data_IF_106492040215
#
_entry.id   IF_106492040215
#
_cell.length_a   1.000
_cell.length_b   1.000
_cell.length_c   1.000
_cell.angle_alpha   90.00
_cell.angle_beta   90.00
_cell.angle_gamma   90.00
#
_symmetry.space_group_name_H-M   'P 1'
#
loop_
_entity.id
_entity.type
_entity.pdbx_description
1 polymer ?
#
# COMPACT_ATOMS: atom_id res chain seq x y z
N UNK A 1 12.52 1.31 -16.58
CA UNK A 1 12.66 2.52 -16.02
C UNK A 1 11.80 2.76 -14.74
N UNK A 2 10.48 2.76 -15.15
CA UNK A 2 9.53 2.87 -14.05
C UNK A 2 9.74 2.40 -12.42
N UNK A 3 10.63 1.13 -12.47
CA UNK A 3 10.99 0.65 -11.11
C UNK A 3 12.26 0.67 -10.60
N UNK A 4 12.82 1.48 -11.29
CA UNK A 4 14.53 1.85 -10.93
C UNK A 4 15.60 0.97 -11.01
N UNK A 5 15.42 -0.55 -12.02
CA UNK A 5 16.19 -1.23 -11.70
C UNK A 5 16.76 -1.79 -13.35
N UNK A 6 17.25 -0.58 -14.18
CA UNK A 6 17.51 -0.62 -15.16
C UNK A 6 19.02 -1.49 -14.90
N UNK A 7 19.71 -0.97 -13.65
CA UNK A 7 21.33 -1.54 -13.85
C UNK A 7 21.52 -2.98 -13.64
N UNK A 8 19.86 -3.38 -13.35
CA UNK A 8 19.83 -4.62 -12.67
C UNK A 8 19.31 -5.93 -13.84
N UNK A 9 18.72 -5.60 -15.08
CA UNK A 9 18.15 -5.91 -16.33
C UNK A 9 18.73 -7.12 -16.75
N UNK A 10 19.95 -7.78 -15.93
CA UNK A 10 20.78 -9.10 -16.40
C UNK A 10 21.00 -9.69 -15.17
N UNK A 11 20.47 -9.28 -13.61
CA UNK A 11 20.96 -9.86 -12.83
C UNK A 11 19.79 -10.81 -12.72
N UNK A 12 20.37 -12.01 -11.89
CA UNK A 12 19.59 -13.06 -11.61
C UNK A 12 19.03 -12.82 -10.43
N UNK A 13 17.82 -13.49 -10.44
CA UNK A 13 16.72 -13.21 -9.23
C UNK A 13 17.39 -13.67 -7.55
N UNK A 14 18.42 -14.16 -7.48
CA UNK A 14 18.89 -14.25 -6.07
C UNK A 14 20.16 -13.36 -5.72
N UNK A 15 20.19 -12.82 -6.87
CA UNK A 15 21.55 -11.53 -6.68
C UNK A 15 20.51 -10.10 -5.89
N UNK A 16 18.87 -10.23 -6.27
CA UNK A 16 18.38 -9.06 -5.64
C UNK A 16 18.17 -8.70 -4.35
N UNK A 17 18.18 -8.11 -4.48
CA UNK A 17 17.71 -7.79 -2.73
C UNK A 17 16.05 -7.79 -2.04
N UNK A 18 15.50 -7.89 -1.50
CA UNK A 18 14.03 -8.23 -1.32
C UNK A 18 13.29 -7.22 -2.05
N UNK A 19 13.77 -5.88 -1.80
CA UNK A 19 13.28 -4.46 -2.11
C UNK A 19 13.47 -4.49 -3.55
N UNK A 20 14.28 -4.89 -4.41
CA UNK A 20 14.50 -5.21 -5.64
C UNK A 20 13.77 -6.11 -6.18
N UNK A 21 13.00 -7.72 -5.51
CA UNK A 21 12.88 -8.54 -6.08
C UNK A 21 11.00 -7.71 -6.28
N UNK A 22 10.80 -7.08 -5.18
CA UNK A 22 9.25 -6.79 -5.08
C UNK A 22 9.03 -5.62 -5.91
N UNK A 23 9.97 -4.56 -6.62
CA UNK A 23 9.73 -4.26 -7.68
C UNK A 23 10.23 -4.81 -8.76
N UNK A 24 10.56 -5.80 -8.95
CA UNK A 24 10.70 -6.58 -10.29
C UNK A 24 8.87 -7.60 -10.13
N UNK A 25 8.38 -7.68 -9.27
CA UNK A 25 7.37 -8.24 -8.91
C UNK A 25 5.88 -6.97 -9.70
N UNK A 26 6.53 -5.80 -9.20
CA UNK A 26 5.97 -4.47 -9.72
C UNK A 26 5.37 -4.55 -10.97
N UNK A 27 6.92 -4.34 -11.58
CA UNK A 27 7.26 -4.13 -13.10
C UNK A 27 6.22 -5.42 -13.84
N UNK A 28 6.54 -6.55 -13.49
CA UNK A 28 6.00 -7.82 -14.20
C UNK A 28 4.59 -7.55 -14.02
N UNK A 29 4.02 -7.22 -12.78
CA UNK A 29 2.37 -6.49 -12.98
C UNK A 29 1.94 -5.20 -14.08
N UNK A 30 2.61 -4.27 -14.18
CA UNK A 30 2.58 -3.63 -15.13
C UNK A 30 2.36 -3.70 -16.53
N UNK A 31 3.52 -4.77 -16.99
CA UNK A 31 4.16 -4.83 -18.03
C UNK A 31 2.77 -5.06 -19.00
N UNK A 32 1.92 -5.93 -18.65
CA UNK A 32 0.57 -6.08 -19.69
C UNK A 32 0.11 -4.43 -19.64
N UNK A 33 0.39 -3.40 -18.91
CA UNK A 33 -0.88 -2.20 -18.94
C UNK A 33 -2.30 -2.48 -18.75
N UNK A 34 -2.39 -3.38 -17.19
CA UNK A 34 -3.59 -3.44 -17.18
C UNK A 34 -4.01 -1.89 -16.89
N UNK A 35 -5.40 -1.70 -16.46
CA UNK A 35 -5.94 -1.01 -15.99
C UNK A 35 -6.51 -1.07 -14.63
N UNK A 36 -5.83 -2.25 -14.12
CA UNK A 36 -6.05 -2.42 -12.34
C UNK A 36 -4.87 -2.77 -12.17
N UNK A 37 -4.10 -2.63 -10.81
CA UNK A 37 -3.24 -3.68 -9.98
C UNK A 37 -4.06 -4.09 -8.69
N UNK A 38 -4.07 -5.17 -8.32
CA UNK A 38 -4.24 -6.00 -6.95
C UNK A 38 -3.17 -6.46 -6.46
N UNK A 39 -3.07 -6.10 -5.05
CA UNK A 39 -1.56 -6.11 -4.33
C UNK A 39 -1.76 -6.23 -2.87
N UNK A 40 -1.69 -7.63 -2.32
CA UNK A 40 -2.21 -8.08 -1.38
C UNK A 40 -0.77 -7.90 -0.52
N UNK A 41 -1.43 -7.48 0.69
CA UNK A 41 0.18 -6.98 1.70
C UNK A 41 1.42 -6.81 0.85
N UNK A 42 1.87 -6.25 0.05
CA UNK A 42 2.97 -6.07 -0.63
C UNK A 42 4.27 -5.57 -0.08
N UNK A 43 4.38 -4.83 1.11
CA UNK A 43 5.36 -5.01 1.57
C UNK A 43 5.63 -5.42 3.28
N UNK A 44 4.64 -6.83 3.39
CA UNK A 44 5.04 -7.08 4.84
C UNK A 44 6.44 -7.77 5.15
N UNK A 45 6.85 -8.18 4.38
CA UNK A 45 8.53 -9.07 3.84
C UNK A 45 9.31 -7.99 4.15
N UNK A 46 9.10 -6.63 4.06
CA UNK A 46 10.38 -5.63 4.31
C UNK A 46 10.76 -5.02 5.38
N UNK A 47 11.82 -4.34 5.12
CA UNK A 47 12.44 -3.65 6.07
C UNK A 47 11.99 -2.16 5.98
N UNK A 48 12.36 -1.65 7.72
CA UNK A 48 11.04 0.25 7.02
C UNK A 48 11.88 1.30 6.15
N UNK A 49 13.08 1.16 5.73
CA UNK A 49 13.57 1.87 4.86
C UNK A 49 13.17 1.52 3.52
N UNK A 50 13.60 0.28 3.22
CA UNK A 50 13.06 0.11 2.13
C UNK A 50 11.62 -0.14 1.49
N UNK A 51 11.02 0.03 2.78
CA UNK A 51 9.65 -0.34 2.58
C UNK A 51 8.89 1.33 2.34
N UNK A 52 9.82 2.20 2.96
CA UNK A 52 9.14 3.51 2.83
C UNK A 52 9.44 4.16 1.17
N UNK A 53 10.78 3.76 0.94
CA UNK A 53 11.41 4.29 -0.79
C UNK A 53 10.30 3.31 -1.68
N UNK A 54 9.80 2.17 -1.25
CA UNK A 54 8.50 1.46 -2.20
C UNK A 54 7.64 2.27 -2.16
N UNK A 55 7.03 3.31 -1.23
CA UNK A 55 5.58 3.92 -1.32
C UNK A 55 5.55 5.05 -1.93
N UNK A 56 7.02 5.73 -1.53
CA UNK A 56 7.29 6.66 -2.92
C UNK A 56 7.58 6.10 -4.43
N UNK A 57 8.11 5.22 -4.58
CA UNK A 57 8.17 4.50 -6.00
C UNK A 57 6.58 4.34 -6.38
N UNK A 58 5.51 4.03 -5.33
CA UNK A 58 4.36 3.87 -5.72
C UNK A 58 3.54 5.10 -6.33
N UNK A 59 4.13 5.57 -5.05
CA UNK A 59 3.16 6.65 -5.47
C UNK A 59 3.13 7.51 -7.03
N UNK A 60 4.46 7.58 -7.04
CA UNK A 60 5.31 8.25 -8.72
C UNK A 60 4.61 7.45 -9.60
N UNK A 61 4.56 6.24 -9.65
CA UNK A 61 4.03 5.50 -10.34
C UNK A 61 2.06 5.51 -10.51
N UNK A 62 1.30 5.68 -9.48
CA UNK A 62 0.29 5.87 -9.73
C UNK A 62 0.42 7.04 -10.43
N UNK A 63 0.67 8.36 -9.73
CA UNK A 63 0.40 9.87 -10.20
C UNK A 63 0.87 9.59 -11.99
N UNK A 64 1.90 8.98 -12.11
CA UNK A 64 2.01 9.02 -13.95
C UNK A 64 1.18 8.37 -14.59
N UNK A 65 0.78 6.64 -14.09
CA UNK A 65 0.06 6.09 -14.85
C UNK A 65 -1.01 6.39 -14.80
N UNK A 66 -2.00 6.85 -14.01
CA UNK A 66 -3.67 7.04 -13.70
C UNK A 66 -4.04 5.69 -13.31
N UNK A 67 -3.34 4.89 -13.18
CA UNK A 67 -3.54 3.55 -13.18
C UNK A 67 -4.87 3.16 -11.75
N UNK A 68 -5.50 2.24 -11.70
CA UNK A 68 -6.34 1.95 -10.69
C UNK A 68 -5.96 0.75 -9.37
N UNK A 69 -5.56 1.45 -8.58
CA UNK A 69 -4.46 0.03 -7.56
C UNK A 69 -5.71 -0.15 -6.30
N UNK A 70 -5.88 -1.48 -6.08
CA UNK A 70 -6.40 -1.84 -5.41
C UNK A 70 -4.91 -2.34 -4.44
N UNK A 71 -5.07 -2.47 -2.84
CA UNK A 71 -4.40 -2.42 -2.10
C UNK A 71 -4.94 -3.23 -0.64
N UNK A 72 -4.63 -4.32 -0.40
CA UNK A 72 -4.98 -5.05 0.38
C UNK A 72 -3.41 -5.13 1.76
N UNK A 73 -4.03 -4.28 2.83
CA UNK A 73 -3.21 -3.93 4.06
C UNK A 73 -3.84 -4.05 5.49
N UNK A 74 -3.34 -4.85 6.27
CA UNK A 74 -3.54 -4.04 7.73
C UNK A 74 -2.44 -3.34 8.17
N UNK A 75 -1.90 -2.59 7.21
CA UNK A 75 -0.27 -1.41 7.98
C UNK A 75 -1.59 0.03 7.98
N UNK A 76 -1.76 0.05 8.98
CA UNK A 76 -2.60 1.78 8.74
C UNK A 76 -2.00 2.94 8.27
N UNK A 77 -0.56 2.92 8.35
CA UNK A 77 0.48 3.91 7.57
C UNK A 77 0.40 3.52 6.24
N UNK A 78 0.33 2.44 5.77
CA UNK A 78 0.03 2.25 4.44
C UNK A 78 -1.40 2.48 3.78
N UNK A 79 -2.34 2.08 4.53
CA UNK A 79 -3.37 2.97 3.70
C UNK A 79 -3.40 4.24 3.76
N UNK A 80 -3.23 5.31 5.02
CA UNK A 80 -2.94 6.83 4.98
C UNK A 80 -1.91 6.77 3.97
N UNK A 81 -0.66 6.44 3.54
CA UNK A 81 0.14 6.94 2.29
C UNK A 81 -0.48 6.92 1.54
N UNK A 82 -1.16 5.14 0.90
CA UNK A 82 -1.13 5.18 -0.22
C UNK A 82 -2.54 5.08 -1.00
N UNK A 83 -3.59 5.23 0.04
CA UNK A 83 -4.74 5.23 -0.86
C UNK A 83 -5.71 6.67 -0.66
N UNK A 84 -6.19 6.72 -1.66
CA UNK A 84 -7.50 7.94 -1.82
C UNK A 84 -8.47 7.50 -1.04
N UNK A 85 -9.06 6.08 -0.87
CA UNK A 85 -10.56 5.66 -0.44
C UNK A 85 -9.67 4.51 0.54
N UNK A 86 -10.34 4.58 1.62
CA UNK A 86 -10.08 3.30 2.61
C UNK A 86 -11.23 2.92 2.44
N UNK A 87 -11.24 1.15 2.70
CA UNK A 87 -12.44 0.48 2.97
C UNK A 87 -12.06 -0.48 3.93
N UNK A 88 -12.58 -0.06 5.50
CA UNK A 88 -12.65 -1.27 6.37
C UNK A 88 -13.24 -2.19 6.21
N UNK A 89 -13.00 -3.62 6.91
CA UNK A 89 -13.41 -4.92 6.79
C UNK A 89 -13.70 -5.10 8.11
N UNK A 90 -14.53 -5.82 8.80
CA UNK A 90 -15.02 -6.38 9.54
C UNK A 90 -14.21 -7.50 10.12
N UNK A 91 -13.99 -7.80 10.93
CA UNK A 91 -13.36 -8.92 11.71
C UNK A 91 -14.37 -10.49 10.81
N UNK A 92 -14.56 -11.80 10.78
CA UNK A 92 -15.53 -12.53 10.16
C UNK A 92 -16.79 -12.72 10.46
N UNK A 93 -17.73 -12.49 9.88
CA UNK A 93 -17.70 -12.41 8.33
C UNK A 93 -17.26 -10.99 7.73
N UNK A 94 -16.08 -11.23 7.15
CA UNK A 94 -15.54 -10.19 6.61
C UNK A 94 -16.94 -8.99 5.59
N UNK A 95 -17.29 -7.74 6.48
CA UNK A 95 -18.14 -6.64 5.72
C UNK A 95 -17.52 -5.39 5.26
N UNK A 96 -17.79 -4.44 4.96
CA UNK A 96 -17.70 -3.27 4.85
C UNK A 96 -18.24 -2.74 6.13
N UNK A 97 -17.19 -1.99 6.70
CA UNK A 97 -17.88 -1.84 7.91
C UNK A 97 -17.66 -0.20 7.90
N UNK A 98 -16.43 0.40 7.12
CA UNK A 98 -17.31 1.89 7.25
C UNK A 98 -16.15 2.54 5.61
N UNK A 99 -16.24 3.53 5.02
CA UNK A 99 -15.46 3.86 3.82
C UNK A 99 -15.38 5.30 4.11
N UNK A 100 -14.03 6.05 3.93
CA UNK A 100 -14.22 7.30 3.72
C UNK A 100 -12.88 7.65 2.66
N UNK A 101 -12.70 8.69 1.96
CA UNK A 101 -11.95 9.11 1.14
C UNK A 101 -10.49 9.77 2.29
N UNK A 102 -9.45 10.10 1.75
CA UNK A 102 -8.27 10.63 2.30
C UNK A 102 -7.75 11.76 1.09
N UNK A 103 -8.28 12.99 1.67
CA UNK A 103 -8.12 14.39 0.77
C UNK A 103 -6.74 14.72 1.26
N UNK A 104 -5.87 13.88 0.82
CA UNK A 104 -4.41 14.60 0.77
C UNK A 104 -3.17 14.82 -0.48
N UNK A 105 -2.45 15.58 -0.68
CA UNK A 105 -2.01 16.06 -1.79
C UNK A 105 -0.84 14.87 -2.20
N UNK A 106 -0.58 14.31 -3.30
CA UNK A 106 0.22 13.63 -4.09
C UNK A 106 1.37 14.31 -4.01
N UNK A 107 2.71 13.65 -3.74
CA UNK A 107 3.07 13.24 -2.60
C UNK A 107 2.76 13.33 -1.56
N UNK A 108 2.56 12.67 -1.08
CA UNK A 108 1.52 12.54 1.31
C UNK A 108 3.61 12.99 1.69
N UNK A 109 3.04 13.71 2.70
CA UNK A 109 4.15 14.02 3.47
C UNK A 109 3.71 13.76 4.79
N UNK A 110 4.42 12.27 4.93
CA UNK A 110 4.44 11.13 5.85
C UNK A 110 4.78 12.20 7.37
N UNK A 111 5.28 13.51 7.42
CA UNK A 111 5.57 14.29 8.65
C UNK A 111 4.40 15.22 9.26
N UNK A 112 3.68 15.73 8.40
CA UNK A 112 2.58 16.12 8.30
C UNK A 112 1.36 16.45 9.32
N UNK A 113 1.21 17.32 9.98
CA UNK A 113 0.07 16.96 11.01
C UNK A 113 -1.52 16.03 10.56
N UNK A 114 -1.61 16.87 9.31
CA UNK A 114 -2.49 16.28 8.52
C UNK A 114 -2.78 15.10 8.05
N UNK A 115 -1.10 14.28 7.96
CA UNK A 115 -1.05 12.58 7.61
C UNK A 115 -1.33 11.99 8.88
N UNK A 116 -1.03 12.54 9.77
CA UNK A 116 -1.30 12.14 11.32
C UNK A 116 -2.65 11.77 11.41
N UNK A 117 -3.91 12.89 11.30
CA UNK A 117 -5.08 12.76 11.91
C UNK A 117 -5.73 11.96 10.97
N UNK A 118 -5.24 11.83 9.78
CA UNK A 118 -6.21 10.46 8.66
C UNK A 118 -5.60 8.99 9.67
N UNK A 119 -4.29 8.61 10.15
CA UNK A 119 -3.75 7.61 10.71
C UNK A 119 -4.65 7.46 12.09
N UNK A 120 -4.93 8.62 12.89
CA UNK A 120 -5.54 8.72 14.40
C UNK A 120 -6.82 8.36 13.79
N UNK A 121 -7.58 8.73 13.06
CA UNK A 121 -8.76 8.50 12.44
C UNK A 121 -9.23 6.69 11.65
N UNK A 122 -8.25 6.20 11.12
CA UNK A 122 -8.03 4.79 11.01
C UNK A 122 -8.23 3.92 11.79
N UNK A 123 -7.12 4.46 13.15
CA UNK A 123 -6.98 3.94 13.94
C UNK A 123 -7.75 4.14 15.04
N UNK A 124 -8.93 4.92 15.15
CA UNK A 124 -9.96 4.86 15.76
C UNK A 124 -10.73 4.11 15.34
N UNK A 125 -11.30 4.09 14.27
CA UNK A 125 -12.51 3.33 13.49
C UNK A 125 -11.77 1.53 13.73
N UNK A 126 -10.52 1.14 13.50
CA UNK A 126 -10.15 -0.16 13.92
C UNK A 126 -10.32 -0.60 16.07
N UNK A 127 -10.26 0.31 16.12
CA UNK A 127 -10.24 0.56 18.12
C UNK A 127 -11.85 0.07 18.22
N UNK A 128 -12.60 1.00 17.38
CA UNK A 128 -14.57 0.83 17.54
C UNK A 128 -14.74 -0.47 17.35
N UNK A 129 -14.04 -1.37 16.63
CA UNK A 129 -14.41 -2.82 16.90
C UNK A 129 -15.29 -3.23 17.58
N UNK A 130 -16.26 -3.96 17.48
CA UNK A 130 -16.50 -4.59 18.60
C UNK A 130 -15.76 -6.09 18.79
N UNK A 131 -15.47 -6.40 20.07
CA UNK A 131 -14.67 -7.53 20.12
C UNK A 131 -15.26 -8.58 19.82
N UNK A 132 -14.72 -9.58 18.96
CA UNK A 132 -15.24 -11.02 18.75
C UNK A 132 -16.03 -11.70 19.96
N UNK A 133 -17.12 -12.28 19.74
CA UNK A 133 -17.83 -12.96 19.97
C UNK A 133 -16.97 -14.01 20.36
N UNK A 134 -16.92 -14.62 21.51
CA UNK A 134 -15.87 -15.57 22.20
C UNK A 134 -16.64 -16.61 21.78
N UNK A 135 -16.15 -17.42 20.45
CA UNK A 135 -16.60 -18.65 19.65
C UNK A 135 -17.35 -19.72 20.92
N UNK A 136 -18.10 -19.97 21.09
CA UNK A 136 -18.80 -20.85 21.92
C UNK A 136 -18.74 -22.62 21.25
#
# INVERSE_FOLDING_TARGET
KLVGLERFRHAHIHELSGGMKQRVALARALAPAPDALLMDEPFSALDAITRERLYDDLQRIHMQSGKTILLVTHNVREAACLADRVILLSPRPGRIREEFRIDLPRPRDITSPHFNDVKRHILSLLRSAPAEPAAA
#
